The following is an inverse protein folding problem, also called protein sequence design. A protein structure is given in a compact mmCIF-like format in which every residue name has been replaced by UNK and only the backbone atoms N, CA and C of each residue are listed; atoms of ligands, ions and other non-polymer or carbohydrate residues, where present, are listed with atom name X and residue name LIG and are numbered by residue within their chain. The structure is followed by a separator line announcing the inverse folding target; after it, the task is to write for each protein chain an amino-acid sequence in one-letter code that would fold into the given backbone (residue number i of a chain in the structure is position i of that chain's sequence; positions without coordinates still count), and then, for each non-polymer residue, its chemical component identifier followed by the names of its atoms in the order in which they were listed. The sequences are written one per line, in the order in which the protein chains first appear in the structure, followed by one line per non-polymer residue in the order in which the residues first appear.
data_IF_734242018061
#
_entry.id   IF_734242018061
#
_cell.length_a   1.000
_cell.length_b   1.000
_cell.length_c   1.000
_cell.angle_alpha   90.00
_cell.angle_beta   90.00
_cell.angle_gamma   90.00
#
_symmetry.space_group_name_H-M   'P 1'
#
loop_
_entity.id
_entity.type
_entity.pdbx_description
1 polymer ?
#
# COMPACT_ATOMS: atom_id res chain seq x y z
N UNK A 1 -24.61 -26.10 -43.86
CA UNK A 1 -23.98 -27.04 -42.65
C UNK A 1 -22.91 -26.70 -41.62
N UNK A 2 -23.46 -26.68 -40.45
CA UNK A 2 -22.63 -26.27 -39.43
C UNK A 2 -21.47 -26.74 -38.69
N UNK A 3 -20.46 -26.09 -39.39
CA UNK A 3 -19.37 -26.48 -38.17
C UNK A 3 -18.74 -26.07 -36.95
N UNK A 4 -19.38 -26.42 -35.90
CA UNK A 4 -19.56 -26.04 -34.70
C UNK A 4 -18.48 -25.86 -33.75
N UNK A 5 -18.08 -24.88 -33.57
CA UNK A 5 -17.49 -24.85 -31.77
C UNK A 5 -16.28 -25.61 -31.60
N UNK A 6 -14.74 -25.29 -31.35
CA UNK A 6 -14.28 -25.89 -30.47
C UNK A 6 -12.92 -25.22 -30.37
N UNK A 7 -13.69 -24.26 -28.84
CA UNK A 7 -12.68 -23.36 -27.82
C UNK A 7 -12.31 -24.86 -27.13
N UNK A 8 -11.10 -25.04 -27.55
CA UNK A 8 -10.12 -25.32 -26.07
C UNK A 8 -10.00 -24.88 -25.06
N UNK A 9 -11.07 -24.88 -24.28
CA UNK A 9 -10.77 -24.31 -22.96
C UNK A 9 -9.73 -25.52 -22.10
N UNK A 10 -8.01 -24.99 -22.53
CA UNK A 10 -7.41 -25.62 -21.57
C UNK A 10 -6.96 -24.79 -20.24
N UNK A 11 -7.68 -25.24 -19.25
CA UNK A 11 -7.99 -24.73 -17.89
C UNK A 11 -6.89 -25.61 -17.27
N UNK A 12 -5.44 -24.78 -17.49
CA UNK A 12 -4.08 -24.52 -16.99
C UNK A 12 -4.63 -24.52 -14.95
N UNK A 13 -4.28 -26.28 -14.57
CA UNK A 13 -4.48 -26.07 -13.32
C UNK A 13 -3.31 -25.07 -12.57
N UNK A 14 -2.89 -24.17 -12.08
CA UNK A 14 -2.01 -23.62 -11.64
C UNK A 14 -2.13 -23.62 -10.50
N UNK A 15 -1.02 -25.30 -9.92
CA UNK A 15 -0.66 -25.26 -8.74
C UNK A 15 -0.30 -24.11 -7.98
N UNK A 16 -0.46 -23.36 -6.63
CA UNK A 16 -0.33 -22.61 -6.03
C UNK A 16 0.72 -23.74 -5.00
N UNK A 17 2.25 -23.48 -5.73
CA UNK A 17 3.18 -23.63 -4.35
C UNK A 17 2.89 -22.85 -3.53
N UNK A 18 2.98 -22.71 -1.70
CA UNK A 18 2.77 -21.70 -1.13
C UNK A 18 4.97 -21.55 -1.21
N UNK A 19 4.81 -19.85 -1.52
CA UNK A 19 5.63 -19.69 -1.62
C UNK A 19 5.97 -19.13 0.22
N UNK A 20 6.91 -19.69 1.43
CA UNK A 20 7.27 -19.65 2.29
C UNK A 20 7.85 -17.80 2.29
N UNK A 21 7.23 -16.65 2.13
CA UNK A 21 7.98 -15.88 2.25
C UNK A 21 8.92 -15.69 3.60
N UNK A 22 9.86 -15.05 3.29
CA UNK A 22 11.11 -15.21 4.37
C UNK A 22 11.27 -13.66 4.46
N UNK A 23 10.46 -14.24 6.52
CA UNK A 23 10.75 -13.13 7.34
C UNK A 23 12.04 -12.86 6.89
N UNK A 24 13.00 -12.22 6.60
CA UNK A 24 14.71 -11.72 6.94
C UNK A 24 14.26 -10.70 7.96
N UNK A 25 15.07 -10.93 8.41
CA UNK A 25 15.46 -9.98 9.86
C UNK A 25 15.33 -8.30 9.59
N UNK A 26 14.19 -7.74 9.94
CA UNK A 26 13.65 -6.92 9.75
C UNK A 26 15.09 -5.88 10.31
N UNK A 27 15.60 -5.06 9.41
CA UNK A 27 16.67 -3.58 9.83
C UNK A 27 15.62 -2.58 10.23
N UNK A 28 15.00 -2.63 11.44
CA UNK A 28 14.20 -1.55 12.12
C UNK A 28 15.14 -0.93 12.62
N UNK A 29 15.84 -0.14 11.91
CA UNK A 29 16.37 1.08 12.95
C UNK A 29 15.17 1.91 12.94
N UNK A 30 15.56 2.85 13.83
CA UNK A 30 13.99 3.58 14.33
C UNK A 30 13.20 4.55 13.84
N UNK A 31 13.72 4.28 11.97
CA UNK A 31 13.13 4.65 11.41
C UNK A 31 12.37 4.14 10.15
N UNK A 32 11.40 3.24 10.87
CA UNK A 32 10.22 1.99 10.50
C UNK A 32 9.12 2.99 9.93
N UNK A 33 9.05 4.27 9.37
CA UNK A 33 7.74 4.85 9.03
C UNK A 33 7.93 5.48 7.82
N UNK A 34 9.02 4.95 6.66
CA UNK A 34 8.45 5.03 5.20
C UNK A 34 7.08 5.68 4.60
N UNK A 35 7.23 6.12 3.75
CA UNK A 35 5.65 6.01 2.95
C UNK A 35 5.61 4.54 2.51
N UNK A 36 4.43 3.89 2.72
CA UNK A 36 4.06 2.68 2.22
C UNK A 36 5.01 2.56 0.70
N UNK A 37 5.41 1.32 0.22
CA UNK A 37 6.01 1.61 -0.96
C UNK A 37 5.10 1.95 -2.30
N UNK A 38 5.36 2.72 -3.27
CA UNK A 38 3.80 2.47 -4.03
C UNK A 38 3.36 1.15 -4.57
N UNK A 39 2.63 1.43 -5.46
CA UNK A 39 1.81 0.54 -6.04
C UNK A 39 2.96 0.47 -7.63
N UNK A 40 3.22 -1.12 -7.81
CA UNK A 40 3.86 -1.18 -8.76
C UNK A 40 3.47 -0.73 -10.14
N UNK A 41 3.71 -0.55 -10.98
CA UNK A 41 3.60 0.23 -12.17
C UNK A 41 3.01 -0.88 -12.92
N UNK A 42 1.95 -0.53 -13.47
CA UNK A 42 1.38 -1.98 -14.38
C UNK A 42 1.84 -1.71 -15.72
N UNK A 43 2.36 -0.69 -16.26
CA UNK A 43 3.44 -0.78 -17.36
C UNK A 43 4.62 -1.53 -17.75
N UNK A 44 4.94 -1.35 -16.14
CA UNK A 44 5.99 -2.20 -15.89
C UNK A 44 5.94 -3.75 -15.88
N UNK A 45 5.00 -3.91 -15.21
CA UNK A 45 4.15 -5.37 -14.78
C UNK A 45 3.33 -5.74 -16.19
N UNK A 46 2.80 -5.28 -17.23
CA UNK A 46 2.54 -5.54 -18.51
C UNK A 46 3.70 -6.42 -18.99
N UNK A 47 5.27 -5.19 -19.27
CA UNK A 47 6.12 -5.48 -20.10
C UNK A 47 6.66 -6.85 -19.60
N UNK A 48 6.84 -6.73 -18.40
CA UNK A 48 7.50 -7.87 -17.58
C UNK A 48 6.98 -9.25 -17.29
N UNK A 49 5.77 -9.15 -17.51
CA UNK A 49 4.89 -10.56 -17.72
C UNK A 49 4.42 -11.03 -18.73
N UNK A 50 4.14 -9.89 -19.76
CA UNK A 50 3.45 -10.20 -21.00
C UNK A 50 1.93 -10.54 -20.96
N UNK A 51 1.68 -9.53 -20.14
CA UNK A 51 0.33 -9.42 -20.17
C UNK A 51 -1.12 -8.98 -21.27
N UNK A 52 -2.15 -9.77 -21.15
CA UNK A 52 -3.01 -9.39 -22.55
C UNK A 52 -3.54 -8.09 -21.93
N UNK A 53 -4.60 -7.44 -23.07
CA UNK A 53 -5.22 -6.44 -22.60
C UNK A 53 -6.36 -6.61 -21.65
N UNK A 54 -6.51 -7.74 -21.60
CA UNK A 54 -7.54 -8.41 -20.59
C UNK A 54 -7.08 -8.11 -18.80
N UNK A 55 -6.18 -8.97 -18.96
CA UNK A 55 -5.19 -8.96 -17.58
C UNK A 55 -4.72 -7.89 -16.88
N UNK A 56 -4.17 -6.91 -17.97
CA UNK A 56 -3.72 -5.46 -17.67
C UNK A 56 -5.16 -4.51 -17.21
N UNK A 57 -6.31 -4.47 -18.08
CA UNK A 57 -7.55 -3.57 -17.31
C UNK A 57 -7.78 -4.23 -16.01
N UNK A 58 -7.84 -5.58 -15.97
CA UNK A 58 -8.37 -6.08 -14.63
C UNK A 58 -7.53 -5.70 -13.07
N UNK A 59 -6.03 -5.88 -13.58
CA UNK A 59 -5.06 -5.25 -12.81
C UNK A 59 -5.13 -3.61 -12.32
N UNK A 60 -5.33 -2.91 -13.18
CA UNK A 60 -5.79 -1.64 -13.55
C UNK A 60 -6.70 -1.62 -12.29
N UNK A 61 -7.92 -1.88 -13.03
CA UNK A 61 -9.15 -1.61 -11.66
C UNK A 61 -8.67 -2.23 -10.30
N UNK A 62 -8.04 -3.35 -10.49
CA UNK A 62 -7.87 -3.40 -8.82
C UNK A 62 -6.97 -2.73 -8.06
N UNK A 63 -5.88 -2.11 -8.46
CA UNK A 63 -4.85 -1.14 -7.92
C UNK A 63 -5.89 0.56 -8.09
N UNK A 64 -6.46 0.87 -8.92
CA UNK A 64 -7.21 2.11 -8.68
C UNK A 64 -8.34 1.66 -7.37
N UNK A 65 -9.29 0.68 -7.12
CA UNK A 65 -9.67 0.35 -5.92
C UNK A 65 -8.98 0.38 -4.64
N UNK A 66 -8.08 0.14 -4.60
CA UNK A 66 -6.92 -0.12 -3.91
C UNK A 66 -6.57 1.89 -3.03
N UNK A 67 -5.88 2.07 -4.30
CA UNK A 67 -5.72 3.52 -4.11
C UNK A 67 -6.88 4.52 -3.69
N UNK A 68 -7.96 4.41 -4.23
CA UNK A 68 -8.84 4.95 -3.12
C UNK A 68 -9.43 4.64 -1.71
N UNK A 69 -9.07 3.16 -1.60
CA UNK A 69 -8.97 2.50 0.09
C UNK A 69 -8.42 3.28 0.39
N UNK A 70 -6.63 3.55 0.56
CA UNK A 70 -5.41 4.10 0.99
C UNK A 70 -5.73 5.53 0.85
N UNK A 71 -6.74 6.53 0.08
CA UNK A 71 -6.74 7.86 0.42
C UNK A 71 -7.57 7.71 1.46
N UNK A 72 -8.74 7.05 1.80
CA UNK A 72 -10.05 7.27 2.86
C UNK A 72 -9.36 6.57 4.10
N UNK A 73 -8.22 5.57 4.01
CA UNK A 73 -8.03 5.39 5.68
C UNK A 73 -6.83 6.37 5.75
N UNK A 74 -6.26 7.05 4.69
CA UNK A 74 -5.06 8.35 5.03
C UNK A 74 -5.75 9.57 5.81
N UNK A 75 -6.72 9.51 5.19
CA UNK A 75 -8.07 10.60 5.89
C UNK A 75 -7.83 10.33 6.80
N UNK A 76 -8.33 9.26 7.80
CA UNK A 76 -9.08 8.84 8.76
C UNK A 76 -7.84 9.04 9.82
N UNK A 77 -6.78 8.18 9.83
CA UNK A 77 -5.41 8.72 10.53
C UNK A 77 -5.44 9.74 10.64
N UNK A 78 -5.64 10.82 9.59
CA UNK A 78 -4.78 12.11 9.82
C UNK A 78 -5.65 12.43 11.24
N UNK A 79 -7.18 12.57 10.84
CA UNK A 79 -8.11 12.99 11.82
C UNK A 79 -7.78 12.22 13.06
N UNK A 80 -7.92 11.05 13.01
CA UNK A 80 -7.20 10.18 14.30
C UNK A 80 -6.22 10.94 15.18
N UNK A 81 -5.07 11.22 13.87
CA UNK A 81 -4.07 12.05 14.80
C UNK A 81 -4.26 13.61 15.34
N UNK A 82 -5.08 14.26 14.51
CA UNK A 82 -5.41 15.58 15.12
C UNK A 82 -6.27 15.70 16.25
N UNK A 83 -7.62 14.70 16.34
CA UNK A 83 -7.77 14.35 17.44
C UNK A 83 -6.97 14.15 18.67
N UNK A 84 -6.11 13.12 18.46
CA UNK A 84 -5.17 12.93 19.33
C UNK A 84 -3.85 13.99 19.83
N UNK A 85 -3.99 14.99 18.91
CA UNK A 85 -3.12 15.82 19.35
C UNK A 85 -3.89 17.16 19.86
N UNK A 86 -5.56 17.30 19.58
CA UNK A 86 -6.16 18.15 20.38
C UNK A 86 -6.58 17.42 22.26
N UNK A 87 -6.42 16.16 21.89
CA UNK A 87 -6.96 15.50 23.46
C UNK A 87 -5.37 16.21 24.61
N UNK A 88 -4.44 16.03 23.68
CA UNK A 88 -2.56 16.03 24.40
C UNK A 88 -2.90 17.68 24.84
N UNK A 89 -3.53 18.37 23.65
CA UNK A 89 -3.48 19.87 23.76
C UNK A 89 -4.10 20.20 25.28
N UNK A 90 -5.24 19.97 25.59
CA UNK A 90 -6.33 19.88 26.60
C UNK A 90 -5.36 19.51 27.87
N UNK A 91 -4.40 18.54 27.95
CA UNK A 91 -4.37 17.43 29.28
C UNK A 91 -2.69 18.59 29.50
N UNK A 92 -1.78 19.27 28.22
CA UNK A 92 -0.45 19.58 28.93
C UNK A 92 -0.45 21.31 29.10
N UNK A 93 0.20 21.73 29.47
CA UNK A 93 0.40 23.35 29.86
C UNK A 93 1.32 23.26 28.54
N UNK A 94 0.95 24.58 28.11
CA UNK A 94 1.52 25.50 27.18
C UNK A 94 2.95 25.30 27.30
N UNK A 95 3.73 25.52 27.94
CA UNK A 95 5.49 25.04 27.85
C UNK A 95 5.40 23.70 27.67
N UNK A 96 5.01 22.43 28.50
CA UNK A 96 4.79 20.95 28.06
C UNK A 96 4.48 20.91 26.79
N UNK A 97 3.65 21.50 25.96
CA UNK A 97 3.04 21.38 24.53
C UNK A 97 4.71 21.96 23.64
N UNK A 98 4.95 23.16 23.92
CA UNK A 98 6.00 23.51 23.21
C UNK A 98 7.37 21.96 23.28
N UNK A 99 7.43 22.01 24.47
CA UNK A 99 8.28 20.77 24.56
C UNK A 99 7.98 19.13 24.05
N UNK A 100 7.05 19.08 23.64
CA UNK A 100 6.11 17.90 23.15
C UNK A 100 6.33 17.97 21.70
N UNK A 101 6.23 19.15 20.91
CA UNK A 101 6.52 19.78 19.92
C UNK A 101 7.20 19.55 19.40
N UNK A 102 8.48 19.82 20.13
CA UNK A 102 10.22 20.02 19.69
C UNK A 102 10.33 18.80 20.22
N UNK A 103 9.54 17.80 20.97
CA UNK A 103 10.57 16.39 20.79
C UNK A 103 9.81 15.52 20.17
N UNK A 104 8.39 15.75 18.94
CA UNK A 104 8.53 15.27 17.73
C UNK A 104 9.60 15.15 17.27
N UNK A 105 10.31 13.86 16.60
CA UNK A 105 11.55 13.87 16.41
C UNK A 105 11.97 14.33 14.82
N UNK A 106 12.07 15.20 14.86
CA UNK A 106 12.85 15.72 13.67
C UNK A 106 12.94 15.00 12.48
N UNK A 107 11.83 14.35 11.58
CA UNK A 107 11.97 13.65 10.71
C UNK A 107 13.16 13.48 10.29
N UNK A 108 13.83 11.60 9.93
CA UNK A 108 13.09 11.47 8.63
C UNK A 108 12.85 12.23 7.29
N UNK A 109 13.99 13.49 7.77
CA UNK A 109 14.19 14.59 6.61
C UNK A 109 15.29 13.50 5.28
N UNK A 110 14.59 13.14 4.83
CA UNK A 110 16.04 12.48 3.37
C UNK A 110 16.18 13.76 3.39
N UNK A 111 17.85 13.36 3.85
CA UNK A 111 19.01 14.13 3.29
C UNK A 111 19.29 13.75 1.46
#
# INVERSE_FOLDING_TARGET
MVIRKTIVATIAAITLTSSVYAMGPGKDGPCGGGPPPAPPNIEQLTNKLDLTEEQAASLKQLFDSQKERHREKGKERRKAHDQMHEKIASILTPSQMEAFIAMKPAGCRKQ
#
